data_IF_285576585351
#
_entry.id   IF_285576585351
#
_cell.length_a   1.000
_cell.length_b   1.000
_cell.length_c   1.000
_cell.angle_alpha   90.00
_cell.angle_beta   90.00
_cell.angle_gamma   90.00
#
_symmetry.space_group_name_H-M   'P 1'
#
loop_
_entity.id
_entity.type
_entity.pdbx_description
1 polymer ?
#
# COMPACT_ATOMS: atom_id res chain seq x y z
N UNK A 1 -8.36 -9.28 13.26
CA UNK A 1 -7.48 -8.96 12.11
C UNK A 1 -7.79 -7.50 12.02
N UNK A 2 -7.25 -6.73 12.34
CA UNK A 2 -7.51 -5.40 11.12
C UNK A 2 -7.15 -5.64 9.64
N UNK A 3 -8.04 -4.96 8.70
CA UNK A 3 -7.88 -5.46 7.27
C UNK A 3 -7.06 -4.31 6.85
N UNK A 4 -5.33 -4.26 6.80
CA UNK A 4 -4.72 -3.15 6.42
C UNK A 4 -4.65 -3.16 4.70
N UNK A 5 -5.55 -1.57 4.38
CA UNK A 5 -5.05 -1.34 2.57
C UNK A 5 -4.63 -0.23 2.60
N UNK A 6 -3.72 -0.12 2.04
CA UNK A 6 -3.47 1.43 1.03
C UNK A 6 -3.55 1.52 -0.53
N UNK A 7 -4.81 2.49 -0.49
CA UNK A 7 -4.55 2.84 -2.08
C UNK A 7 -3.84 3.93 -2.19
N UNK A 8 -3.27 3.60 -3.18
CA UNK A 8 -2.24 4.64 -3.87
C UNK A 8 -2.59 5.07 -5.58
N UNK A 9 -2.21 6.73 -5.37
CA UNK A 9 -2.91 7.22 -6.83
C UNK A 9 -1.54 7.39 -7.47
N UNK A 10 -1.29 6.33 -8.72
CA UNK A 10 -0.37 6.92 -9.50
C UNK A 10 -0.74 8.59 -10.14
N UNK A 11 0.81 8.92 -10.77
CA UNK A 11 1.07 10.10 -11.07
C UNK A 11 1.19 10.03 -12.93
N UNK A 12 1.08 11.00 -13.46
CA UNK A 12 1.55 10.98 -14.34
C UNK A 12 2.86 11.54 -14.96
N UNK A 13 3.74 11.18 -15.02
CA UNK A 13 5.05 11.38 -15.02
C UNK A 13 5.68 12.87 -16.18
N UNK A 14 4.40 13.16 -16.94
CA UNK A 14 4.66 14.49 -17.82
C UNK A 14 4.22 15.76 -17.00
N UNK A 15 2.64 15.58 -16.14
CA UNK A 15 2.19 16.78 -15.89
C UNK A 15 1.56 16.67 -14.47
N UNK A 16 2.01 15.19 -13.65
CA UNK A 16 2.25 15.08 -12.17
C UNK A 16 0.29 14.48 -11.74
N UNK A 17 -0.62 15.05 -12.76
CA UNK A 17 -2.06 14.98 -12.45
C UNK A 17 -2.05 13.35 -12.43
N UNK A 18 -3.72 12.47 -11.45
CA UNK A 18 -3.66 11.92 -11.38
C UNK A 18 -4.58 10.81 -12.26
N UNK A 19 -5.66 11.51 -12.90
CA UNK A 19 -6.64 11.38 -13.85
C UNK A 19 -6.16 10.63 -14.85
N UNK A 20 -6.57 9.74 -15.44
CA UNK A 20 -6.48 8.49 -16.40
C UNK A 20 -7.31 8.44 -16.99
N UNK A 21 -7.88 8.05 -18.72
CA UNK A 21 -8.55 6.71 -19.22
C UNK A 21 -8.21 5.68 -19.78
N UNK A 22 -8.54 4.46 -19.41
CA UNK A 22 -8.19 3.51 -19.73
C UNK A 22 -9.08 2.49 -20.85
N UNK A 23 -7.95 2.41 -21.77
CA UNK A 23 -8.37 1.37 -23.15
C UNK A 23 -8.46 0.08 -22.85
N UNK A 24 -9.46 -0.75 -23.34
CA UNK A 24 -9.40 -1.84 -23.64
C UNK A 24 -8.34 -2.17 -24.53
N UNK A 25 -7.61 -3.44 -23.91
CA UNK A 25 -7.91 -4.50 -22.93
C UNK A 25 -7.44 -3.87 -21.66
N UNK A 26 -7.91 -4.47 -20.36
CA UNK A 26 -7.57 -4.91 -19.35
C UNK A 26 -6.15 -5.77 -19.40
N UNK A 27 -4.88 -4.89 -19.06
CA UNK A 27 -4.00 -5.93 -18.60
C UNK A 27 -2.78 -4.86 -18.41
N UNK A 28 -1.62 -5.78 -18.29
CA UNK A 28 -0.14 -4.37 -18.10
C UNK A 28 0.53 -4.32 -19.38
N UNK A 29 0.04 -4.67 -20.46
CA UNK A 29 -0.05 -4.10 -21.71
C UNK A 29 -1.05 -2.95 -22.06
N UNK A 30 -2.24 -2.87 -21.52
CA UNK A 30 -3.12 -2.29 -21.54
C UNK A 30 -2.98 -0.60 -21.59
N UNK A 31 -2.87 0.09 -22.77
CA UNK A 31 -2.91 1.65 -22.76
C UNK A 31 -3.74 2.70 -22.27
N UNK A 32 -2.77 3.52 -21.13
CA UNK A 32 -3.69 4.49 -19.95
C UNK A 32 -3.65 5.86 -20.81
N UNK A 33 -4.29 6.73 -20.63
CA UNK A 33 -4.31 7.97 -21.82
C UNK A 33 -4.71 8.70 -20.43
N UNK A 34 -3.96 9.71 -20.33
CA UNK A 34 -3.62 10.90 -19.29
C UNK A 34 -4.90 11.80 -19.34
N UNK A 35 -5.67 12.43 -18.46
CA UNK A 35 -6.72 12.71 -19.04
C UNK A 35 -7.10 14.68 -18.95
N UNK A 36 -5.67 14.50 -18.83
CA UNK A 36 -5.22 16.04 -18.27
C UNK A 36 -4.05 16.85 -19.49
N UNK A 37 -3.42 15.92 -19.88
CA UNK A 37 -2.70 16.36 -20.84
C UNK A 37 -2.36 15.20 -22.21
N UNK A 38 -3.46 14.18 -22.13
CA UNK A 38 -3.74 13.17 -23.54
C UNK A 38 -2.35 12.65 -23.44
N UNK A 39 -1.37 12.66 -22.65
CA UNK A 39 -0.10 11.50 -22.86
C UNK A 39 -0.48 9.70 -22.81
N UNK A 40 -0.33 9.06 -23.82
CA UNK A 40 -0.34 7.72 -23.55
C UNK A 40 0.24 6.94 -23.04
N UNK A 41 0.40 5.76 -22.55
CA UNK A 41 1.45 5.13 -21.85
C UNK A 41 1.10 4.09 -22.04
N UNK A 42 1.98 2.73 -21.52
CA UNK A 42 1.31 1.56 -21.20
C UNK A 42 1.44 1.48 -19.90
N UNK A 43 0.36 0.86 -19.16
CA UNK A 43 -0.38 0.48 -17.31
C UNK A 43 1.32 0.03 -16.85
N UNK A 44 1.93 -1.09 -17.15
CA UNK A 44 3.45 -0.79 -16.35
C UNK A 44 4.53 -0.06 -16.49
N UNK A 45 4.49 0.91 -17.95
CA UNK A 45 5.35 2.21 -17.69
C UNK A 45 4.80 3.29 -16.92
N UNK A 46 3.09 3.38 -16.67
CA UNK A 46 3.38 3.53 -15.75
C UNK A 46 3.27 3.32 -14.25
N UNK A 47 3.22 2.42 -14.00
CA UNK A 47 3.95 1.95 -12.62
C UNK A 47 5.45 1.87 -12.39
N UNK A 48 6.38 1.74 -13.58
CA UNK A 48 7.93 1.52 -13.27
C UNK A 48 7.63 3.45 -13.35
N UNK A 49 6.95 4.20 -13.80
CA UNK A 49 7.44 5.77 -13.30
C UNK A 49 7.11 6.84 -11.88
N UNK A 50 6.17 5.79 -11.19
CA UNK A 50 5.56 5.75 -9.92
C UNK A 50 6.03 4.32 -9.06
N UNK A 51 7.21 3.50 -9.47
CA UNK A 51 7.90 2.61 -8.61
C UNK A 51 8.13 2.64 -7.32
N UNK A 52 9.09 3.98 -7.09
CA UNK A 52 9.31 4.83 -5.82
C UNK A 52 7.89 5.12 -4.60
N UNK A 53 7.11 5.65 -5.85
CA UNK A 53 5.93 5.64 -4.65
C UNK A 53 4.88 4.72 -4.07
N UNK A 54 5.25 3.83 -5.10
CA UNK A 54 4.61 2.33 -4.95
C UNK A 54 5.26 1.25 -3.37
N UNK A 55 6.53 1.82 -3.76
CA UNK A 55 7.41 0.91 -2.98
C UNK A 55 7.66 1.72 -1.36
N UNK A 56 7.15 3.27 -0.97
CA UNK A 56 6.58 3.94 0.14
C UNK A 56 5.73 3.42 0.69
N UNK A 57 4.53 3.43 -0.25
CA UNK A 57 3.34 2.59 0.20
C UNK A 57 2.80 1.39 0.84
N UNK A 58 4.09 0.23 -0.04
CA UNK A 58 4.56 -1.04 0.98
C UNK A 58 5.31 -0.98 1.82
N UNK A 59 6.08 -0.24 1.63
CA UNK A 59 7.04 -0.42 3.31
C UNK A 59 6.22 0.36 4.51
N UNK A 60 5.16 1.68 4.10
CA UNK A 60 4.14 2.18 5.14
C UNK A 60 3.22 0.65 5.85
N UNK A 61 3.03 -0.08 4.95
CA UNK A 61 2.33 -1.42 4.73
C UNK A 61 2.36 -2.34 6.02
N UNK A 62 3.89 -2.80 6.04
CA UNK A 62 4.57 -4.03 6.25
C UNK A 62 5.03 -3.11 7.30
N UNK A 63 5.17 -1.97 7.84
CA UNK A 63 5.78 -1.35 9.39
C UNK A 63 4.36 -1.82 9.77
N UNK A 64 3.14 -0.98 9.70
CA UNK A 64 1.81 -1.20 10.15
C UNK A 64 1.37 -2.55 10.78
N UNK A 65 1.73 -3.51 9.68
CA UNK A 65 1.28 -4.98 9.81
C UNK A 65 2.50 -5.62 10.62
N UNK A 66 3.75 -5.25 10.93
CA UNK A 66 4.19 -5.50 11.78
C UNK A 66 3.77 -5.11 13.30
N UNK A 67 3.86 -3.71 13.25
CA UNK A 67 3.08 -3.30 14.79
C UNK A 67 2.17 -3.66 15.25
N UNK A 68 1.33 -3.71 14.42
CA UNK A 68 -0.13 -5.19 14.89
C UNK A 68 0.08 -6.38 15.04
N UNK A 69 0.95 -6.90 14.92
CA UNK A 69 1.45 -8.44 14.89
C UNK A 69 1.75 -8.10 16.64
N UNK A 70 2.70 -7.27 16.88
CA UNK A 70 3.67 -6.74 17.85
C UNK A 70 2.35 -6.87 19.44
N UNK A 71 1.70 -5.85 18.69
CA UNK A 71 0.55 -5.59 19.43
C UNK A 71 -0.27 -6.31 20.11
N UNK A 72 -0.60 -7.21 19.03
CA UNK A 72 -1.69 -8.45 19.42
C UNK A 72 -0.28 -9.45 20.04
N UNK A 73 0.67 -9.56 20.01
CA UNK A 73 1.31 -10.71 20.71
C UNK A 73 1.78 -10.27 22.16
N UNK A 74 1.78 -8.90 22.67
CA UNK A 74 2.18 -8.23 23.60
C UNK A 74 0.74 -8.13 24.59
N UNK A 75 -0.41 -8.18 24.17
CA UNK A 75 -1.89 -7.71 24.33
C UNK A 75 -2.10 -9.49 24.81
N UNK A 76 -1.59 -10.84 23.60
CA UNK A 76 -1.84 -11.64 24.03
C UNK A 76 -1.39 -12.48 25.37
N UNK A 77 0.19 -12.20 25.06
CA UNK A 77 0.82 -12.45 26.49
C UNK A 77 0.59 -11.98 27.65
N UNK A 78 0.16 -10.67 28.10
CA UNK A 78 -0.53 -9.98 28.46
C UNK A 78 -1.61 -10.43 29.72
N UNK A 79 -2.39 -10.77 28.51
CA UNK A 79 -3.22 -11.35 28.76
C UNK A 79 -3.56 -12.59 29.41
N UNK A 80 -2.70 -13.49 29.33
CA UNK A 80 -2.69 -14.74 29.57
C UNK A 80 -1.98 -15.09 30.50
N UNK A 81 -0.87 -14.29 30.87
CA UNK A 81 -0.08 -14.82 32.43
C UNK A 81 -0.98 -13.70 33.58
N UNK A 82 -1.81 -12.94 32.88
CA UNK A 82 -2.95 -11.66 33.61
C UNK A 82 -3.29 -11.92 35.14
N UNK A 83 -2.93 -11.90 36.16
CA UNK A 83 -3.65 -12.99 37.66
C UNK A 83 -2.34 -13.56 38.00
N UNK A 84 -0.61 -14.05 37.71
CA UNK A 84 -0.07 -14.88 37.98
C UNK A 84 0.34 -14.02 38.99
N UNK A 85 0.83 -14.15 39.97
CA UNK A 85 1.51 -13.54 41.63
C UNK A 85 2.90 -13.43 41.24
N UNK A 86 3.46 -14.63 40.16
CA UNK A 86 4.30 -14.83 39.67
C UNK A 86 5.79 -14.39 38.36
N UNK A 87 4.69 -13.84 37.78
CA UNK A 87 5.04 -13.39 36.00
C UNK A 87 3.89 -11.83 36.18
N UNK A 88 5.10 -11.12 36.04
CA UNK A 88 4.94 -9.90 35.64
C UNK A 88 5.30 -9.34 34.25
N UNK A 89 4.56 -9.34 33.22
CA UNK A 89 4.86 -8.61 31.95
C UNK A 89 4.68 -7.36 31.90
N UNK A 90 5.85 -6.56 31.58
CA UNK A 90 5.57 -4.73 31.74
C UNK A 90 4.90 -4.41 29.78
#
# INVERSE_FOLDING_TARGET
MKDIRRQVSLQCPTCGKTDFQFDEPEGPSGIVTCASCGRQLRRDELESYNSELIEAAKKEVVSEAKKELEQMMHRTLRDAFRGNKFIKIR
#
